data_IF_500243247458
#
_entry.id   IF_500243247458
#
_cell.length_a   1.000
_cell.length_b   1.000
_cell.length_c   1.000
_cell.angle_alpha   90.00
_cell.angle_beta   90.00
_cell.angle_gamma   90.00
#
_symmetry.space_group_name_H-M   'P 1'
#
loop_
_entity.id
_entity.type
_entity.pdbx_description
1 polymer ?
#
# COMPACT_ATOMS: atom_id res chain seq x y z
N UNK A 1 4.28 25.59 -12.89
CA UNK A 1 3.82 24.47 -12.75
C UNK A 1 2.31 23.75 -12.42
N UNK A 2 1.56 24.25 -13.14
CA UNK A 2 0.34 23.51 -12.46
C UNK A 2 0.10 22.33 -12.26
N UNK A 3 0.13 22.12 -10.89
CA UNK A 3 -0.12 20.78 -10.39
C UNK A 3 -1.70 20.52 -11.29
N UNK A 4 -1.59 19.41 -11.56
CA UNK A 4 -2.69 18.74 -11.88
C UNK A 4 -3.75 18.69 -10.81
N UNK A 5 -4.19 19.88 -10.10
CA UNK A 5 -5.11 19.38 -9.05
C UNK A 5 -6.22 19.05 -9.84
N UNK A 6 -6.49 17.53 -9.20
CA UNK A 6 -7.49 16.64 -9.37
C UNK A 6 -8.73 17.18 -9.02
N UNK A 7 -9.55 16.73 -9.48
CA UNK A 7 -10.82 17.31 -8.76
C UNK A 7 -11.18 17.00 -6.93
N UNK A 8 -11.14 15.62 -7.41
CA UNK A 8 -10.79 14.91 -5.55
C UNK A 8 -9.59 16.01 -4.87
N UNK A 9 -8.86 16.70 -5.27
CA UNK A 9 -8.35 17.80 -4.04
C UNK A 9 -8.81 18.52 -3.70
N UNK A 10 -9.75 19.33 -4.66
CA UNK A 10 -10.66 20.33 -4.20
C UNK A 10 -11.61 19.69 -3.71
N UNK A 11 -12.10 19.06 -3.86
CA UNK A 11 -13.35 18.07 -2.89
C UNK A 11 -12.91 18.14 -1.48
N UNK A 12 -11.73 17.43 -1.21
CA UNK A 12 -10.97 16.93 -0.01
C UNK A 12 -11.06 18.37 0.38
N UNK A 13 -10.37 19.35 0.09
CA UNK A 13 -10.14 20.65 0.68
C UNK A 13 -11.03 21.81 0.91
N UNK A 14 -12.19 21.56 0.27
CA UNK A 14 -13.45 21.72 0.20
C UNK A 14 -14.53 21.66 1.67
N UNK A 15 -14.68 20.27 1.55
CA UNK A 15 -14.89 19.67 2.41
C UNK A 15 -14.26 19.76 3.67
N UNK A 16 -12.84 19.55 3.94
CA UNK A 16 -11.71 19.78 5.43
C UNK A 16 -12.02 21.49 5.87
N UNK A 17 -12.38 21.77 5.14
CA UNK A 17 -12.58 23.67 5.70
C UNK A 17 -13.82 23.78 6.32
N UNK A 18 -15.37 23.02 5.78
CA UNK A 18 -16.46 23.24 6.03
C UNK A 18 -16.51 22.04 7.34
N UNK A 19 -15.98 20.85 7.47
CA UNK A 19 -15.72 19.44 8.05
C UNK A 19 -17.05 18.74 7.93
N UNK A 20 -18.36 19.41 7.65
CA UNK A 20 -19.75 18.85 6.64
C UNK A 20 -19.97 19.80 5.91
N UNK A 21 -20.56 19.68 4.39
CA UNK A 21 -20.91 20.14 3.39
C UNK A 21 -22.26 18.92 2.43
N UNK A 22 -23.20 19.93 2.13
CA UNK A 22 -23.69 19.31 1.33
C UNK A 22 -23.76 19.19 -0.12
N UNK A 23 -23.93 17.95 -0.93
CA UNK A 23 -23.56 17.57 -2.19
C UNK A 23 -23.44 18.36 -3.19
N UNK A 24 -25.02 19.03 -3.15
CA UNK A 24 -25.39 19.79 -4.33
C UNK A 24 -24.55 21.21 -3.84
N UNK A 25 -24.19 21.92 -2.46
CA UNK A 25 -23.23 22.96 -2.13
C UNK A 25 -21.81 22.85 -3.07
N UNK A 26 -21.28 21.52 -2.75
CA UNK A 26 -20.06 21.27 -3.22
C UNK A 26 -20.02 21.34 -4.86
N UNK A 27 -20.95 21.11 -5.41
CA UNK A 27 -20.98 20.50 -6.82
C UNK A 27 -21.29 22.26 -7.22
N UNK A 28 -22.24 22.91 -6.57
CA UNK A 28 -22.47 24.09 -7.19
C UNK A 28 -20.85 25.34 -6.63
N UNK A 29 -20.36 24.84 -5.33
CA UNK A 29 -18.96 25.91 -4.93
C UNK A 29 -17.71 25.43 -5.80
N UNK A 30 -17.55 24.41 -6.66
CA UNK A 30 -16.83 23.95 -7.10
C UNK A 30 -16.76 23.59 -9.26
N UNK A 31 -17.72 24.22 -9.21
CA UNK A 31 -18.37 24.51 -10.44
C UNK A 31 -18.65 23.01 -11.22
N UNK A 32 -18.97 21.59 -10.77
CA UNK A 32 -18.22 20.70 -10.89
C UNK A 32 -20.26 19.56 -10.93
N UNK A 33 -20.57 18.75 -11.82
CA UNK A 33 -21.73 17.97 -11.69
C UNK A 33 -22.10 17.46 -10.73
N UNK A 34 -22.98 17.50 -9.94
CA UNK A 34 -23.42 16.69 -9.00
C UNK A 34 -22.98 15.20 -9.03
N UNK A 35 -23.35 14.21 -10.10
CA UNK A 35 -23.01 13.37 -10.08
C UNK A 35 -21.36 12.66 -10.79
N UNK A 36 -20.65 13.61 -10.68
CA UNK A 36 -19.20 13.67 -10.78
C UNK A 36 -18.83 14.04 -9.13
N UNK A 37 -19.50 14.65 -8.25
CA UNK A 37 -19.36 14.52 -6.38
C UNK A 37 -19.50 13.71 -6.02
N UNK A 38 -20.36 12.68 -6.32
CA UNK A 38 -21.27 12.04 -5.93
C UNK A 38 -20.37 10.27 -6.07
N UNK A 39 -19.66 10.29 -7.33
CA UNK A 39 -18.63 9.53 -7.91
C UNK A 39 -17.54 9.38 -6.83
N UNK A 40 -16.88 10.62 -6.88
CA UNK A 40 -15.81 10.74 -6.09
C UNK A 40 -15.85 10.97 -4.79
N UNK A 41 -17.39 11.14 -3.97
CA UNK A 41 -17.42 11.25 -2.54
C UNK A 41 -17.52 9.34 -2.58
N UNK A 42 -17.55 8.25 -3.04
CA UNK A 42 -18.45 7.24 -3.05
C UNK A 42 -16.88 6.45 -2.92
N UNK A 43 -15.77 6.99 -4.15
CA UNK A 43 -14.23 6.62 -3.95
C UNK A 43 -13.63 7.05 -2.30
N UNK A 44 -13.85 8.52 -1.87
CA UNK A 44 -13.30 8.98 -1.51
C UNK A 44 -13.54 8.19 0.18
N UNK A 45 -14.93 7.99 0.28
CA UNK A 45 -15.75 6.88 1.47
C UNK A 45 -14.80 5.67 1.71
N UNK A 46 -14.87 4.86 0.41
CA UNK A 46 -14.06 3.78 0.33
C UNK A 46 -12.55 3.65 0.68
N UNK A 47 -11.64 4.68 0.54
CA UNK A 47 -10.44 5.52 1.10
C UNK A 47 -10.91 5.46 2.60
N UNK A 48 -11.45 5.85 3.03
CA UNK A 48 -11.97 6.35 4.49
C UNK A 48 -11.42 8.09 4.67
N UNK A 49 -11.43 8.43 3.78
CA UNK A 49 -11.32 10.11 4.40
C UNK A 49 -12.40 10.83 4.09
N UNK A 50 -13.45 10.46 4.03
CA UNK A 50 -14.99 10.83 3.85
C UNK A 50 -15.89 9.77 4.15
N UNK A 51 -16.77 10.50 4.64
CA UNK A 51 -18.10 10.04 4.96
C UNK A 51 -19.19 10.08 4.92
N UNK A 52 -20.19 9.54 3.82
CA UNK A 52 -21.37 10.32 3.31
C UNK A 52 -22.68 9.58 4.07
N UNK A 53 -23.38 10.91 4.20
CA UNK A 53 -24.52 10.40 5.28
C UNK A 53 -25.75 10.97 4.77
N UNK A 54 -26.54 10.37 4.48
CA UNK A 54 -27.91 10.31 3.98
C UNK A 54 -28.86 10.66 4.68
N UNK A 55 -29.82 12.38 4.69
CA UNK A 55 -30.49 12.57 5.28
C UNK A 55 -32.02 12.41 4.43
N UNK A 56 -33.33 12.53 4.91
CA UNK A 56 -34.44 12.25 3.87
C UNK A 56 -34.52 12.55 2.62
N UNK A 57 -33.60 14.36 3.07
CA UNK A 57 -34.02 15.04 1.15
C UNK A 57 -32.37 15.21 0.88
N UNK A 58 -31.32 14.98 1.35
CA UNK A 58 -29.95 15.58 1.20
C UNK A 58 -28.82 14.71 1.66
N UNK A 59 -27.78 14.88 0.60
CA UNK A 59 -26.60 13.86 1.00
C UNK A 59 -25.58 15.19 1.64
N UNK A 60 -25.20 14.80 2.43
CA UNK A 60 -23.81 15.57 3.37
C UNK A 60 -22.89 14.43 2.87
N UNK A 61 -21.41 15.47 2.79
CA UNK A 61 -19.92 14.72 2.62
C UNK A 61 -19.75 15.64 4.15
N UNK A 62 -18.73 14.31 5.10
CA UNK A 62 -18.58 14.71 6.18
C UNK A 62 -17.45 14.13 6.54
N UNK A 63 -16.64 15.09 7.10
CA UNK A 63 -14.51 15.16 7.21
C UNK A 63 -14.65 14.17 8.03
N UNK A 64 -13.94 12.87 7.70
CA UNK A 64 -13.30 11.92 8.87
C UNK A 64 -12.04 11.99 9.56
N UNK A 65 -11.90 13.09 10.48
CA UNK A 65 -11.19 13.42 11.03
C UNK A 65 -10.54 12.28 12.04
N UNK A 66 -10.80 10.91 11.68
CA UNK A 66 -10.15 10.11 12.47
C UNK A 66 -8.76 9.63 12.44
N UNK A 67 -8.43 9.45 10.56
CA UNK A 67 -7.75 9.04 10.05
C UNK A 67 -5.96 9.79 10.44
N UNK A 68 -6.44 11.12 11.04
CA UNK A 68 -5.03 12.23 10.86
C UNK A 68 -4.23 11.70 12.19
N UNK A 69 -5.57 10.77 13.54
CA UNK A 69 -4.31 10.38 14.58
C UNK A 69 -4.26 9.38 15.01
N UNK A 70 -4.40 8.23 13.82
CA UNK A 70 -4.37 6.74 13.94
C UNK A 70 -2.61 6.69 12.63
N UNK A 71 -1.58 7.21 12.32
CA UNK A 71 -0.52 6.92 11.79
C UNK A 71 -0.22 6.02 12.95
N UNK A 72 0.01 4.86 12.66
CA UNK A 72 0.94 3.71 13.98
C UNK A 72 2.41 3.60 13.98
N UNK A 73 2.58 5.10 14.13
CA UNK A 73 4.31 4.96 14.14
C UNK A 73 4.70 4.69 15.36
N UNK A 74 3.75 5.02 16.49
CA UNK A 74 4.31 5.46 17.64
C UNK A 74 3.90 3.96 18.42
N UNK A 75 3.79 2.74 18.30
CA UNK A 75 2.80 1.61 18.59
C UNK A 75 4.98 0.59 18.82
N UNK A 76 5.94 1.44 18.04
CA UNK A 76 6.70 0.29 18.10
C UNK A 76 8.24 1.20 18.79
N UNK A 77 7.91 2.40 19.67
CA UNK A 77 8.84 2.66 20.47
C UNK A 77 9.26 2.31 21.71
N UNK A 78 7.98 1.65 22.36
CA UNK A 78 7.96 0.95 23.86
C UNK A 78 8.76 -0.35 23.95
N UNK A 79 8.98 -1.31 22.99
CA UNK A 79 9.51 -2.25 22.78
C UNK A 79 11.04 -2.77 22.53
N UNK A 80 11.98 -1.32 22.38
CA UNK A 80 13.28 -1.54 21.43
C UNK A 80 13.99 -0.85 22.95
N UNK A 81 13.25 -0.36 23.73
CA UNK A 81 14.58 0.26 25.40
C UNK A 81 14.48 -0.86 26.16
N UNK A 82 14.22 -2.14 25.89
CA UNK A 82 14.59 -3.49 26.94
C UNK A 82 15.26 -4.19 26.93
N UNK A 83 16.64 -3.79 25.53
CA UNK A 83 17.52 -4.84 25.18
C UNK A 83 18.46 -3.69 25.38
N UNK A 84 19.14 -2.90 26.33
CA UNK A 84 20.59 -2.32 26.26
C UNK A 84 21.53 -2.96 27.29
N UNK A 85 22.40 -3.95 26.85
CA UNK A 85 23.45 -4.75 27.91
C UNK A 85 23.89 -3.82 28.92
N UNK A 86 23.97 -4.06 30.11
CA UNK A 86 24.67 -3.95 31.31
C UNK A 86 25.72 -3.54 30.71
N UNK A 87 26.78 -1.79 30.92
CA UNK A 87 27.59 -1.44 30.93
C UNK A 87 28.76 -2.10 31.66
N UNK A 88 30.06 -2.31 31.39
CA UNK A 88 30.97 -2.86 32.29
C UNK A 88 31.21 -1.96 32.93
N UNK A 89 31.71 -1.78 34.81
CA UNK A 89 31.96 -1.46 35.21
C UNK A 89 33.66 -1.08 35.47
N UNK A 90 33.76 -0.05 35.00
CA UNK A 90 35.53 0.03 35.56
C UNK A 90 35.94 1.12 36.28
N UNK A 91 37.31 1.76 36.98
CA UNK A 91 36.98 1.71 38.63
C UNK A 91 37.50 3.55 38.50
N UNK A 92 36.70 3.89 39.52
CA UNK A 92 37.23 5.33 40.43
C UNK A 92 38.98 5.10 40.55
N UNK A 93 39.16 6.32 39.77
CA UNK A 93 40.33 7.18 39.83
C UNK A 93 40.46 8.03 40.55
N UNK A 94 41.01 8.26 42.09
CA UNK A 94 41.17 9.82 42.69
C UNK A 94 42.03 11.05 42.00
N UNK A 95 41.60 11.67 42.79
CA UNK A 95 42.20 13.15 42.27
C UNK A 95 43.70 13.48 41.65
N UNK A 96 43.73 14.36 41.09
CA UNK A 96 44.81 15.65 40.89
C UNK A 96 44.54 17.15 40.85
N UNK A 97 44.99 18.01 41.17
CA UNK A 97 44.68 18.77 41.36
C UNK A 97 45.75 20.01 40.11
N UNK A 98 45.31 21.04 40.02
CA UNK A 98 46.32 21.95 39.71
C UNK A 98 46.38 21.82 37.64
N UNK A 99 45.82 22.79 36.86
CA UNK A 99 45.99 24.54 36.92
C UNK A 99 45.49 25.36 35.96
N UNK A 100 44.92 26.52 36.72
CA UNK A 100 45.12 27.68 35.43
C UNK A 100 45.59 27.51 34.26
N UNK A 101 44.84 28.42 33.07
CA UNK A 101 45.22 29.23 32.32
C UNK A 101 44.26 29.88 31.51
N UNK A 102 43.51 31.13 31.16
CA UNK A 102 42.87 31.93 30.70
C UNK A 102 44.05 32.52 29.52
N UNK A 103 43.64 32.32 28.44
CA UNK A 103 44.27 33.59 27.54
C UNK A 103 43.29 34.51 27.21
N UNK A 104 43.90 35.86 27.17
CA UNK A 104 43.26 36.95 27.57
C UNK A 104 42.58 37.39 26.06
N UNK A 105 41.02 37.92 26.15
CA UNK A 105 40.70 38.40 24.71
C UNK A 105 41.17 39.87 23.84
N UNK A 106 41.65 40.22 22.95
CA UNK A 106 42.13 41.86 22.66
C UNK A 106 40.92 42.32 22.66
N UNK A 107 41.30 43.67 23.29
CA UNK A 107 40.01 44.38 23.65
C UNK A 107 40.26 45.71 22.19
N UNK A 108 38.72 45.21 21.72
CA UNK A 108 38.60 46.11 20.26
C UNK A 108 38.65 48.02 20.82
N UNK A 109 39.86 48.16 20.10
CA UNK A 109 39.62 49.85 20.14
C UNK A 109 38.90 50.43 19.05
N UNK A 110 38.01 50.95 19.13
CA UNK A 110 36.93 52.06 18.62
C UNK A 110 37.88 52.98 17.90
N UNK A 111 38.05 53.12 16.49
CA UNK A 111 38.54 53.64 15.29
C UNK A 111 37.45 54.17 14.69
N UNK A 112 37.05 55.57 15.00
CA UNK A 112 35.77 56.28 14.34
C UNK A 112 35.52 56.00 12.87
N UNK A 113 33.88 56.14 12.21
CA UNK A 113 33.74 56.22 11.28
C UNK A 113 33.46 57.57 10.62
N UNK A 114 34.69 58.21 9.98
CA UNK A 114 34.48 59.93 9.12
C UNK A 114 33.94 58.92 7.82
N UNK A 115 32.79 59.78 8.12
CA UNK A 115 31.95 60.37 6.75
C UNK A 115 32.93 60.90 5.94
N UNK A 116 32.70 60.06 4.97
CA UNK A 116 32.88 61.31 3.50
C UNK A 116 33.19 60.60 1.86
N UNK A 117 32.35 61.08 0.99
CA UNK A 117 32.23 60.81 -0.20
C UNK A 117 31.40 59.86 -0.86
N UNK A 118 29.90 60.66 -1.65
CA UNK A 118 29.33 60.53 -2.36
C UNK A 118 30.72 60.50 -4.06
N UNK A 119 30.78 58.68 -4.66
CA UNK A 119 31.40 59.12 -5.88
C UNK A 119 30.04 58.58 -6.83
N UNK A 120 29.66 59.45 -7.27
CA UNK A 120 28.56 59.19 -8.84
C UNK A 120 29.82 58.89 -10.20
N UNK A 121 30.18 57.75 -10.03
CA UNK A 121 30.63 57.47 -11.12
C UNK A 121 29.74 57.15 -12.41
N UNK A 122 29.82 58.44 -13.56
CA UNK A 122 29.48 58.13 -14.66
C UNK A 122 29.89 57.33 -16.22
N UNK A 123 28.69 56.67 -16.35
CA UNK A 123 28.68 55.71 -17.52
C UNK A 123 28.70 56.58 -18.83
N UNK A 124 30.07 56.68 -19.19
CA UNK A 124 30.11 57.27 -21.03
C UNK A 124 29.80 55.89 -21.58
N UNK A 125 29.07 56.55 -22.58
CA UNK A 125 28.95 54.89 -23.46
C UNK A 125 29.70 55.20 -24.82
N UNK A 126 29.59 53.81 -25.21
CA UNK A 126 29.97 53.59 -26.21
C UNK A 126 28.75 53.19 -27.13
N UNK A 127 27.93 53.96 -27.84
CA UNK A 127 27.01 53.45 -29.27
C UNK A 127 28.28 52.53 -30.45
N UNK A 128 26.86 50.89 -29.95
CA UNK A 128 27.26 50.94 -31.73
C UNK A 128 25.71 50.02 -31.99
N UNK A 129 25.48 50.68 -32.96
CA UNK A 129 24.02 50.29 -33.48
C UNK A 129 23.85 48.32 -34.01
N UNK A 130 22.70 48.07 -33.29
CA UNK A 130 22.32 46.84 -33.51
C UNK A 130 20.89 46.95 -33.86
N UNK A 131 19.85 47.07 -34.66
CA UNK A 131 18.71 47.01 -34.31
C UNK A 131 18.60 44.99 -34.62
N UNK A 132 17.18 44.36 -33.60
CA UNK A 132 16.49 43.55 -33.83
C UNK A 132 15.81 43.03 -32.60
N UNK A 133 14.45 43.07 -32.59
CA UNK A 133 13.35 42.76 -32.18
C UNK A 133 13.24 41.85 -30.87
N UNK A 134 12.81 42.95 -29.79
CA UNK A 134 11.52 42.48 -29.21
C UNK A 134 11.54 40.53 -28.06
N UNK A 135 11.87 40.29 -27.10
CA UNK A 135 11.11 39.72 -25.97
C UNK A 135 11.71 40.69 -24.84
N UNK A 136 10.75 40.94 -24.21
CA UNK A 136 10.74 41.21 -22.87
C UNK A 136 10.22 39.66 -21.97
N UNK A 137 11.34 39.30 -21.30
CA UNK A 137 11.09 38.26 -20.37
C UNK A 137 12.00 38.83 -18.72
N UNK A 138 11.15 38.94 -18.04
CA UNK A 138 11.77 39.11 -16.83
C UNK A 138 12.35 38.44 -15.83
N UNK A 139 13.26 38.13 -15.24
CA UNK A 139 13.80 36.95 -14.32
C UNK A 139 13.07 37.38 -12.81
N UNK A 140 11.94 36.53 -12.62
CA UNK A 140 11.46 36.51 -11.35
C UNK A 140 12.30 35.06 -10.29
N UNK A 141 13.25 35.66 -9.67
CA UNK A 141 13.71 34.89 -8.48
C UNK A 141 12.94 34.07 -7.39
N UNK A 142 13.04 32.97 -7.73
CA UNK A 142 12.25 31.85 -7.05
C UNK A 142 13.30 31.35 -6.26
N UNK A 143 13.57 31.18 -4.84
CA UNK A 143 14.28 30.24 -4.26
C UNK A 143 13.49 28.69 -3.96
N UNK A 144 14.40 27.76 -4.61
CA UNK A 144 14.05 26.26 -4.32
C UNK A 144 14.57 26.21 -3.24
N UNK A 145 13.60 26.17 -1.61
CA UNK A 145 14.26 25.31 -0.95
C UNK A 145 13.57 23.91 -1.56
N UNK A 146 14.81 23.56 -0.87
CA UNK A 146 15.53 21.44 -1.33
C UNK A 146 14.47 20.77 0.16
N UNK A 147 13.12 20.72 0.22
CA UNK A 147 12.92 19.85 1.17
C UNK A 147 13.55 18.18 0.74
N UNK A 148 14.46 17.86 1.14
CA UNK A 148 14.46 16.30 1.84
C UNK A 148 13.46 15.46 1.70
N UNK A 149 12.33 14.99 0.97
CA UNK A 149 11.26 14.56 1.62
C UNK A 149 12.00 12.47 1.68
N UNK A 150 11.65 12.28 2.68
CA UNK A 150 12.54 10.56 3.24
C UNK A 150 11.92 9.78 2.09
N UNK A 151 12.88 8.89 2.08
CA UNK A 151 12.57 7.93 1.25
C UNK A 151 11.67 7.07 1.95
N UNK A 152 10.52 6.10 2.09
CA UNK A 152 10.25 5.13 2.82
C UNK A 152 10.30 4.02 2.40
N UNK A 153 10.83 3.27 3.14
CA UNK A 153 11.14 1.67 2.86
C UNK A 153 9.86 1.44 2.29
N UNK A 154 9.88 0.22 1.05
CA UNK A 154 9.05 -0.65 0.72
C UNK A 154 8.87 -1.70 1.90
N UNK A 155 7.88 -2.01 2.77
CA UNK A 155 7.73 -3.04 3.59
C UNK A 155 7.49 -4.60 2.45
N UNK A 156 7.90 -5.39 2.97
CA UNK A 156 8.07 -6.85 1.89
C UNK A 156 7.04 -6.93 2.79
N UNK A 157 5.58 -7.29 2.43
CA UNK A 157 4.53 -8.00 2.84
C UNK A 157 5.28 -9.79 2.93
N UNK A 158 5.65 -10.18 4.39
CA UNK A 158 6.31 -11.86 4.64
C UNK A 158 5.16 -13.22 3.84
N UNK A 159 5.56 -13.07 2.65
CA UNK A 159 5.24 -14.45 1.85
C UNK A 159 4.75 -15.94 3.01
N UNK A 160 3.44 -16.00 2.61
CA UNK A 160 3.12 -17.31 3.56
C UNK A 160 3.80 -18.02 3.21
N UNK A 161 4.64 -18.95 4.75
CA UNK A 161 5.00 -20.24 4.31
C UNK A 161 4.08 -21.04 3.68
N UNK A 162 4.56 -22.01 2.76
CA UNK A 162 3.70 -23.15 2.22
C UNK A 162 3.17 -24.03 3.39
N UNK A 163 1.51 -24.32 3.52
CA UNK A 163 0.84 -25.16 4.36
C UNK A 163 0.51 -26.04 2.81
N UNK A 164 1.19 -26.87 2.57
CA UNK A 164 1.38 -27.91 2.10
C UNK A 164 1.67 -29.10 2.83
N UNK A 165 0.39 -29.47 3.55
CA UNK A 165 0.57 -31.13 4.18
C UNK A 165 -0.66 -31.08 4.68
N UNK A 166 -1.61 -32.59 4.49
CA UNK A 166 -2.34 -33.36 4.53
C UNK A 166 -3.76 -33.05 4.07
N UNK A 167 -4.00 -32.99 2.52
CA UNK A 167 -5.49 -33.29 2.52
C UNK A 167 -5.34 -34.90 2.05
N UNK A 168 -5.60 -35.92 3.25
CA UNK A 168 -5.77 -36.78 3.13
C UNK A 168 -6.57 -37.38 1.69
N UNK A 169 -6.32 -38.32 0.84
CA UNK A 169 -7.07 -39.06 0.06
C UNK A 169 -8.10 -39.51 0.16
N UNK A 170 -9.08 -39.45 0.10
CA UNK A 170 -10.58 -40.19 0.30
C UNK A 170 -10.35 -40.71 -0.62
N UNK A 171 -9.77 -41.68 -0.66
CA UNK A 171 -10.11 -42.53 -1.80
C UNK A 171 -11.46 -43.96 -1.52
N UNK A 172 -12.60 -43.30 -1.73
CA UNK A 172 -13.69 -43.89 -1.93
C UNK A 172 -13.45 -45.59 -2.14
N UNK A 173 -13.24 -46.48 -1.42
CA UNK A 173 -12.90 -47.91 -1.84
C UNK A 173 -14.36 -48.25 -3.08
N UNK A 174 -13.68 -48.64 -3.94
CA UNK A 174 -14.68 -49.43 -5.59
C UNK A 174 -15.69 -50.50 -4.35
N UNK A 175 -16.94 -50.07 -4.05
CA UNK A 175 -17.89 -50.94 -3.47
C UNK A 175 -17.88 -52.32 -4.60
N UNK A 176 -17.21 -53.44 -3.72
CA UNK A 176 -17.47 -54.29 -4.63
C UNK A 176 -18.99 -55.02 -4.46
N UNK A 177 -18.71 -55.48 -6.21
CA UNK A 177 -19.41 -56.52 -7.04
C UNK A 177 -19.39 -58.03 -6.15
N UNK A 178 -20.08 -58.20 -4.78
CA UNK A 178 -20.61 -59.58 -4.44
C UNK A 178 -22.16 -59.88 -4.17
N UNK A 179 -21.80 -60.58 -5.34
CA UNK A 179 -23.51 -61.41 -5.64
C UNK A 179 -23.81 -61.82 -4.03
N UNK A 180 -25.03 -61.25 -3.32
CA UNK A 180 -25.55 -61.93 -2.04
C UNK A 180 -26.61 -63.14 -3.73
N UNK A 181 -27.06 -64.29 -2.75
CA UNK A 181 -27.43 -65.20 -3.41
C UNK A 181 -28.70 -64.89 -3.41
N UNK A 182 -29.34 -65.62 -4.36
CA UNK A 182 -30.92 -65.65 -4.84
C UNK A 182 -31.27 -66.94 -3.79
N UNK A 183 -31.68 -66.37 -2.62
CA UNK A 183 -32.35 -67.17 -1.67
C UNK A 183 -33.96 -67.41 -2.23
N UNK A 184 -34.01 -68.90 -2.86
CA UNK A 184 -35.21 -69.34 -3.07
C UNK A 184 -36.14 -69.43 -1.69
N UNK A 185 -36.93 -68.73 -1.76
CA UNK A 185 -37.81 -69.25 -0.44
C UNK A 185 -38.60 -70.15 -0.70
N UNK A 186 -38.15 -71.43 -0.79
CA UNK A 186 -39.02 -72.92 -1.19
C UNK A 186 -40.16 -72.48 0.35
N UNK A 187 -41.59 -72.02 0.39
CA UNK A 187 -42.12 -72.38 1.21
C UNK A 187 -42.15 -73.89 1.85
N UNK A 188 -42.58 -74.59 3.04
CA UNK A 188 -42.31 -75.94 3.07
C UNK A 188 -43.63 -76.33 3.32
N UNK A 189 -44.31 -77.33 2.20
CA UNK A 189 -45.07 -77.57 1.52
C UNK A 189 -45.67 -78.47 2.78
N UNK A 190 -46.68 -78.37 3.96
CA UNK A 190 -46.78 -79.34 4.73
C UNK A 190 -47.76 -80.18 4.65
N UNK A 191 -47.53 -81.23 3.85
CA UNK A 191 -48.25 -82.52 2.94
C UNK A 191 -48.18 -83.50 4.54
N UNK A 192 -48.95 -83.07 5.36
CA UNK A 192 -49.78 -84.14 6.57
C UNK A 192 -50.49 -84.97 5.84
N UNK A 193 -49.80 -86.10 5.21
CA UNK A 193 -50.18 -87.48 5.27
C UNK A 193 -51.09 -87.78 5.90
N UNK A 194 -52.36 -88.06 6.34
CA UNK A 194 -52.94 -89.09 7.65
C UNK A 194 -52.10 -90.46 7.67
N UNK A 195 -51.57 -91.12 8.33
CA UNK A 195 -50.83 -92.23 8.78
C UNK A 195 -52.00 -93.47 9.10
N UNK A 196 -52.03 -94.23 7.68
CA UNK A 196 -53.26 -95.40 7.76
C UNK A 196 -52.95 -96.17 9.03
N UNK A 197 -53.42 -96.24 10.09
CA UNK A 197 -53.55 -96.78 11.21
C UNK A 197 -54.63 -98.37 10.67
N UNK A 198 -53.95 -99.16 10.78
CA UNK A 198 -54.40 -100.61 10.60
C UNK A 198 -55.44 -101.20 11.93
N UNK A 199 -56.17 -102.12 11.02
CA UNK A 199 -57.25 -102.63 11.82
C UNK A 199 -56.81 -103.00 12.94
N UNK A 200 -57.81 -103.40 14.14
CA UNK A 200 -58.19 -104.82 15.02
C UNK A 200 -59.89 -105.67 14.43
N UNK A 201 -59.20 -106.65 14.25
CA UNK A 201 -60.69 -107.48 14.02
C UNK A 201 -61.06 -107.84 15.54
N UNK A 202 -62.78 -108.12 15.55
CA UNK A 202 -63.57 -107.89 16.32
C UNK A 202 -64.69 -107.65 16.28
N UNK A 203 -65.26 -109.12 15.78
CA UNK A 203 -66.70 -109.46 15.65
C UNK A 203 -67.23 -109.09 16.94
N UNK A 204 -68.23 -108.31 16.80
CA UNK A 204 -69.78 -108.78 17.59
C UNK A 204 -71.03 -107.70 16.85
N UNK A 205 -71.40 -109.02 16.09
CA UNK A 205 -72.76 -108.38 15.82
C UNK A 205 -73.96 -108.41 17.01
N UNK A 206 -74.34 -106.70 17.16
CA UNK A 206 -75.31 -106.29 18.26
C UNK A 206 -75.62 -105.05 17.30
N UNK A 207 -76.77 -105.35 16.76
CA UNK A 207 -77.97 -104.42 16.28
C UNK A 207 -77.47 -102.65 16.96
N UNK A 208 -77.47 -102.18 16.26
CA UNK A 208 -77.24 -100.89 16.92
C UNK A 208 -78.19 -100.28 16.69
N UNK A 209 -79.24 -99.35 17.48
CA UNK A 209 -80.63 -99.21 17.39
C UNK A 209 -80.81 -97.86 16.35
N UNK A 210 -81.62 -97.62 15.14
CA UNK A 210 -81.24 -96.84 14.27
C UNK A 210 -81.25 -95.34 14.04
N UNK A 211 -81.90 -95.18 15.62
CA UNK A 211 -81.62 -93.76 16.09
C UNK A 211 -80.02 -93.55 16.12
N UNK A 212 -79.20 -94.31 17.08
CA UNK A 212 -77.78 -94.34 17.24
C UNK A 212 -76.98 -93.19 15.77
N UNK A 213 -77.45 -94.39 14.54
CA UNK A 213 -76.86 -94.11 13.16
C UNK A 213 -77.51 -92.87 12.70
N UNK A 214 -78.74 -92.86 12.85
CA UNK A 214 -79.48 -91.43 12.56
C UNK A 214 -78.90 -90.46 13.64
N UNK A 215 -78.27 -89.97 14.65
CA UNK A 215 -77.84 -89.11 15.46
C UNK A 215 -76.36 -88.99 15.00
N UNK A 216 -75.78 -90.50 14.47
CA UNK A 216 -74.25 -89.82 13.67
C UNK A 216 -74.65 -89.51 12.52
N UNK A 217 -75.26 -89.76 11.35
CA UNK A 217 -75.22 -89.38 10.45
C UNK A 217 -75.78 -87.78 10.62
N UNK A 218 -76.73 -87.16 11.04
CA UNK A 218 -76.98 -86.07 11.58
C UNK A 218 -75.69 -85.23 11.92
N UNK A 219 -75.50 -85.61 12.95
CA UNK A 219 -73.64 -84.90 13.06
C UNK A 219 -72.58 -85.21 12.43
N UNK A 220 -72.85 -86.49 11.09
CA UNK A 220 -71.66 -86.18 9.99
C UNK A 220 -72.15 -84.90 9.23
N UNK A 221 -73.51 -85.04 9.14
CA UNK A 221 -74.11 -83.41 7.91
C UNK A 221 -73.81 -82.24 8.83
N UNK A 222 -73.95 -82.10 9.96
CA UNK A 222 -73.69 -81.31 10.55
C UNK A 222 -72.45 -80.74 10.23
N UNK A 223 -71.30 -81.89 10.56
CA UNK A 223 -69.74 -81.34 10.10
C UNK A 223 -69.77 -81.23 8.83
N UNK A 224 -70.35 -81.99 8.02
CA UNK A 224 -70.07 -81.20 6.38
C UNK A 224 -70.66 -80.16 6.28
N UNK A 225 -71.60 -79.84 6.96
CA UNK A 225 -72.22 -77.92 7.13
C UNK A 225 -71.12 -77.25 6.96
N UNK A 226 -70.78 -77.45 8.20
CA UNK A 226 -69.83 -76.31 8.96
C UNK A 226 -68.19 -76.58 8.29
N UNK A 227 -67.68 -77.86 7.67
CA UNK A 227 -66.64 -77.58 6.77
C UNK A 227 -67.08 -77.23 5.53
N UNK A 228 -68.22 -76.67 5.21
CA UNK A 228 -68.86 -76.36 3.50
C UNK A 228 -69.21 -74.61 4.00
N UNK A 229 -69.38 -74.40 5.39
CA UNK A 229 -69.47 -72.79 5.60
C UNK A 229 -67.82 -72.55 5.78
N UNK A 230 -66.65 -73.48 6.46
CA UNK A 230 -65.57 -73.08 6.84
C UNK A 230 -64.69 -72.72 4.86
N UNK A 231 -65.01 -73.56 4.44
CA UNK A 231 -64.63 -73.62 3.16
C UNK A 231 -65.06 -72.26 2.52
N UNK A 232 -66.29 -71.73 2.00
CA UNK A 232 -66.60 -70.57 2.00
C UNK A 232 -66.05 -69.53 2.29
N UNK A 233 -65.90 -69.24 3.49
CA UNK A 233 -65.21 -68.49 4.64
C UNK A 233 -63.95 -67.94 4.15
N UNK A 234 -63.33 -69.16 4.22
CA UNK A 234 -61.75 -69.54 3.76
C UNK A 234 -61.70 -68.55 1.81
N UNK A 235 -62.78 -69.60 1.32
CA UNK A 235 -62.50 -68.60 -0.28
C UNK A 235 -62.82 -66.86 -0.27
N UNK A 236 -63.84 -66.60 1.14
CA UNK A 236 -63.95 -65.30 0.91
C UNK A 236 -62.79 -64.46 1.46
N UNK A 237 -62.17 -65.12 2.43
CA UNK A 237 -61.03 -64.46 3.00
C UNK A 237 -59.81 -64.35 1.86
N UNK A 238 -59.81 -65.14 1.16
CA UNK A 238 -58.78 -65.30 -0.10
C UNK A 238 -59.07 -64.20 -1.45
N UNK A 239 -60.45 -64.24 -1.55
CA UNK A 239 -60.94 -63.53 -2.45
C UNK A 239 -60.65 -62.12 -2.41
N UNK A 240 -61.51 -61.63 -1.17
CA UNK A 240 -61.71 -60.03 -0.97
C UNK A 240 -59.82 -59.57 0.14
N UNK A 241 -59.96 -60.24 1.07
CA UNK A 241 -59.01 -59.40 1.98
C UNK A 241 -57.63 -59.40 1.70
N UNK A 242 -56.82 -60.77 0.91
CA UNK A 242 -55.85 -61.25 0.36
C UNK A 242 -55.97 -60.56 -0.68
N UNK A 243 -56.17 -60.56 -1.91
CA UNK A 243 -56.36 -59.76 -2.99
C UNK A 243 -56.55 -58.56 -2.44
N UNK A 244 -57.23 -57.82 -1.79
CA UNK A 244 -56.87 -56.13 -1.67
C UNK A 244 -55.87 -55.93 -1.03
N UNK A 245 -55.41 -56.92 0.09
CA UNK A 245 -53.82 -56.81 0.57
C UNK A 245 -52.70 -56.52 -0.44
N UNK A 246 -53.12 -57.57 -1.42
CA UNK A 246 -51.83 -57.79 -2.12
C UNK A 246 -51.83 -56.77 -3.48
N UNK A 247 -53.09 -56.27 -3.75
CA UNK A 247 -53.78 -55.04 -4.52
C UNK A 247 -52.81 -53.99 -4.06
N UNK A 248 -52.92 -53.52 -2.44
CA UNK A 248 -52.40 -52.73 -1.78
C UNK A 248 -51.13 -52.54 -2.23
N UNK A 249 -50.23 -53.49 -1.73
CA UNK A 249 -49.03 -53.45 -1.71
C UNK A 249 -48.61 -53.55 -3.37
N UNK A 250 -48.66 -53.94 -4.35
CA UNK A 250 -48.23 -54.04 -5.02
C UNK A 250 -48.91 -51.89 -5.67
N UNK A 251 -49.80 -51.61 -5.48
CA UNK A 251 -49.58 -49.88 -5.25
C UNK A 251 -48.91 -49.65 -4.85
N UNK A 252 -48.47 -49.73 -3.41
CA UNK A 252 -47.54 -49.11 -2.55
C UNK A 252 -46.16 -49.44 -3.16
N UNK A 253 -45.79 -50.60 -4.16
CA UNK A 253 -44.24 -51.11 -4.34
C UNK A 253 -44.18 -50.16 -5.80
N UNK A 254 -45.28 -49.76 -6.47
CA UNK A 254 -45.42 -48.88 -7.69
C UNK A 254 -44.70 -47.23 -7.20
N UNK A 255 -45.56 -46.87 -6.34
CA UNK A 255 -45.40 -45.39 -5.84
C UNK A 255 -44.14 -45.15 -5.10
N UNK A 256 -43.78 -46.26 -4.84
CA UNK A 256 -41.90 -46.54 -4.52
C UNK A 256 -41.11 -46.38 -5.66
N UNK A 257 -41.23 -46.72 -6.43
CA UNK A 257 -40.46 -47.73 -7.40
C UNK A 257 -40.46 -46.16 -8.25
N UNK A 258 -41.64 -45.26 -8.48
CA UNK A 258 -41.41 -44.35 -9.20
C UNK A 258 -40.82 -43.14 -8.81
N UNK A 259 -40.93 -43.31 -7.09
CA UNK A 259 -40.04 -42.08 -6.12
C UNK A 259 -38.53 -42.81 -6.32
N UNK A 260 -38.80 -43.69 -6.13
CA UNK A 260 -37.01 -44.01 -6.62
C UNK A 260 -36.34 -43.69 -7.81
N UNK A 261 -37.12 -43.72 -9.13
CA UNK A 261 -37.11 -43.25 -10.40
C UNK A 261 -36.27 -41.35 -10.44
N UNK A 262 -37.58 -41.33 -9.42
CA UNK A 262 -37.50 -39.77 -9.26
C UNK A 262 -36.34 -39.11 -8.91
N UNK A 263 -36.08 -39.51 -7.90
CA UNK A 263 -34.76 -39.32 -6.56
C UNK A 263 -33.50 -40.03 -7.90
N UNK A 264 -33.65 -40.58 -8.68
CA UNK A 264 -32.47 -40.98 -9.54
C UNK A 264 -31.89 -39.92 -10.78
N UNK A 265 -33.43 -39.61 -10.54
CA UNK A 265 -33.63 -38.65 -12.18
C UNK A 265 -32.59 -37.55 -11.53
N UNK A 266 -33.06 -36.52 -10.73
CA UNK A 266 -32.50 -35.61 -9.57
C UNK A 266 -31.38 -35.89 -9.20
N UNK A 267 -30.84 -36.97 -8.72
CA UNK A 267 -29.22 -37.08 -8.95
C UNK A 267 -28.48 -36.78 -9.85
N UNK A 268 -29.14 -37.58 -11.25
CA UNK A 268 -28.33 -37.38 -12.24
C UNK A 268 -28.16 -35.93 -12.85
N UNK A 269 -29.26 -35.14 -12.48
CA UNK A 269 -29.15 -33.79 -12.84
C UNK A 269 -28.04 -32.82 -11.75
N UNK A 270 -28.49 -32.99 -10.19
CA UNK A 270 -27.20 -32.95 -9.59
C UNK A 270 -25.91 -32.92 -9.74
N UNK A 271 -25.38 -34.47 -10.28
CA UNK A 271 -24.30 -34.77 -10.59
C UNK A 271 -23.41 -33.78 -12.28
N UNK A 272 -24.44 -33.79 -13.15
CA UNK A 272 -24.28 -32.97 -13.86
C UNK A 272 -24.03 -31.77 -13.65
N UNK A 273 -24.79 -30.77 -13.34
CA UNK A 273 -24.65 -29.52 -12.52
C UNK A 273 -22.93 -29.72 -11.98
N UNK A 274 -22.34 -30.66 -10.68
CA UNK A 274 -21.19 -30.73 -9.91
C UNK A 274 -20.10 -30.80 -11.15
N UNK A 275 -20.43 -31.32 -12.59
CA UNK A 275 -19.42 -31.80 -13.23
C UNK A 275 -19.14 -30.03 -13.77
N UNK A 276 -20.13 -29.69 -14.34
CA UNK A 276 -20.48 -28.15 -14.98
C UNK A 276 -19.59 -27.38 -14.03
N UNK A 277 -19.67 -27.19 -12.60
CA UNK A 277 -19.28 -26.56 -11.58
C UNK A 277 -17.90 -26.63 -11.89
N UNK A 278 -17.12 -28.16 -11.78
CA UNK A 278 -16.40 -28.63 -11.52
C UNK A 278 -14.64 -28.00 -12.71
N UNK A 279 -15.73 -27.82 -13.55
CA UNK A 279 -15.04 -27.36 -14.86
C UNK A 279 -14.82 -26.02 -14.79
N UNK A 280 -15.66 -25.43 -14.46
CA UNK A 280 -15.82 -23.80 -14.14
C UNK A 280 -14.65 -23.57 -12.84
N UNK A 281 -14.42 -24.22 -11.93
CA UNK A 281 -13.32 -24.08 -11.38
C UNK A 281 -12.20 -23.85 -11.69
N UNK A 282 -12.10 -25.13 -12.96
CA UNK A 282 -10.52 -25.13 -12.93
C UNK A 282 -10.40 -24.41 -14.00
N UNK A 283 -11.13 -23.47 -14.72
CA UNK A 283 -10.56 -22.76 -15.69
C UNK A 283 -10.26 -21.07 -15.00
N UNK A 284 -11.38 -20.64 -13.75
CA UNK A 284 -11.29 -19.54 -13.54
C UNK A 284 -9.78 -20.10 -12.14
N UNK A 285 -9.51 -21.07 -11.74
CA UNK A 285 -8.03 -21.54 -11.61
C UNK A 285 -7.11 -21.13 -12.37
N UNK A 286 -7.08 -21.66 -13.49
CA UNK A 286 -6.14 -20.93 -14.09
C UNK A 286 -5.75 -19.49 -14.72
N UNK A 287 -7.02 -19.06 -14.84
CA UNK A 287 -7.18 -17.47 -15.13
C UNK A 287 -6.03 -16.85 -14.13
N UNK A 288 -6.60 -17.65 -12.51
CA UNK A 288 -5.72 -16.89 -11.79
C UNK A 288 -4.37 -17.28 -11.55
N UNK A 289 -4.10 -18.23 -12.23
CA UNK A 289 -2.94 -18.34 -12.20
C UNK A 289 -2.30 -17.61 -13.19
N UNK A 290 -2.86 -17.16 -14.44
CA UNK A 290 -2.08 -16.70 -15.80
C UNK A 290 -2.28 -15.52 -15.17
N UNK A 291 -3.10 -14.47 -14.57
CA UNK A 291 -3.40 -13.27 -13.57
C UNK A 291 -2.03 -12.99 -12.69
N UNK A 292 -1.33 -13.98 -12.28
CA UNK A 292 -0.58 -14.54 -11.35
C UNK A 292 0.51 -14.11 -11.50
N UNK A 293 1.31 -14.67 -13.02
CA UNK A 293 2.50 -14.67 -14.00
C UNK A 293 2.15 -13.24 -14.61
N UNK A 294 1.30 -12.56 -14.95
CA UNK A 294 1.25 -11.40 -15.18
C UNK A 294 1.75 -10.35 -14.32
N UNK A 295 1.37 -10.57 -13.06
CA UNK A 295 1.49 -9.25 -11.88
C UNK A 295 3.03 -9.42 -11.46
N UNK A 296 3.95 -10.99 -11.47
CA UNK A 296 4.92 -11.49 -11.34
C UNK A 296 6.25 -10.62 -12.71
N UNK A 297 5.72 -10.60 -13.97
CA UNK A 297 6.24 -10.07 -15.08
C UNK A 297 5.99 -8.48 -14.58
N UNK A 298 4.88 -7.94 -14.41
CA UNK A 298 5.01 -6.47 -14.10
C UNK A 298 5.76 -5.93 -13.20
N UNK A 299 5.78 -6.54 -11.91
CA UNK A 299 7.01 -6.24 -10.38
C UNK A 299 8.45 -6.67 -10.86
N UNK A 300 8.09 -7.41 -11.88
CA UNK A 300 9.81 -7.58 -12.54
C UNK A 300 10.63 -6.33 -13.65
N UNK A 301 9.18 -5.76 -14.45
CA UNK A 301 9.45 -4.76 -15.36
C UNK A 301 9.49 -3.54 -14.55
N UNK A 302 9.15 -3.32 -13.48
CA UNK A 302 9.18 -2.10 -13.05
C UNK A 302 10.11 -2.15 -12.08
N UNK A 303 11.13 -3.20 -11.23
CA UNK A 303 12.15 -3.32 -10.87
C UNK A 303 13.26 -2.99 -11.39
N UNK A 304 13.43 -3.54 -13.00
CA UNK A 304 14.90 -3.36 -13.90
C UNK A 304 14.10 -1.67 -13.89
N UNK A 305 12.92 -0.85 -14.30
CA UNK A 305 12.88 0.33 -14.24
C UNK A 305 14.09 0.97 -12.98
N UNK A 306 13.68 0.90 -11.91
CA UNK A 306 13.70 1.29 -10.67
C UNK A 306 15.45 1.42 -10.75
N UNK A 307 15.96 0.20 -11.18
CA UNK A 307 17.16 -0.17 -10.96
C UNK A 307 17.91 1.08 -12.17
N UNK A 308 17.64 1.24 -13.43
CA UNK A 308 17.84 1.98 -14.43
C UNK A 308 17.67 3.29 -13.80
N UNK A 309 16.48 3.91 -13.42
CA UNK A 309 16.24 5.69 -12.47
C UNK A 309 17.54 5.43 -11.74
N UNK A 310 17.82 4.51 -10.71
CA UNK A 310 18.96 4.65 -9.76
C UNK A 310 20.39 5.01 -10.62
N UNK A 311 19.95 4.15 -11.64
CA UNK A 311 21.78 4.63 -12.05
C UNK A 311 22.30 5.75 -13.12
N UNK A 312 20.83 6.11 -13.31
CA UNK A 312 20.98 7.62 -13.83
C UNK A 312 20.55 8.55 -13.22
N UNK A 313 19.98 8.39 -12.10
CA UNK A 313 20.13 9.40 -11.06
C UNK A 313 22.01 9.86 -10.63
N UNK A 314 22.53 8.77 -10.48
CA UNK A 314 24.05 8.67 -10.03
C UNK A 314 24.81 8.83 -10.75
N UNK A 315 24.33 8.98 -12.69
CA UNK A 315 25.30 9.61 -13.12
C UNK A 315 24.57 11.31 -13.24
N UNK A 316 23.89 11.41 -13.33
CA UNK A 316 23.08 12.97 -13.25
C UNK A 316 23.89 13.58 -12.09
N UNK A 317 24.17 13.14 -10.81
CA UNK A 317 24.91 13.66 -9.62
C UNK A 317 26.44 13.89 -9.90
N UNK A 318 26.79 12.81 -10.29
CA UNK A 318 28.31 12.51 -10.82
C UNK A 318 28.53 13.96 -11.71
N UNK A 319 27.74 14.32 -12.71
CA UNK A 319 27.93 14.98 -13.61
C UNK A 319 27.56 16.70 -12.98
N UNK A 320 26.49 16.35 -12.04
CA UNK A 320 26.38 17.53 -11.18
C UNK A 320 27.93 18.31 -10.87
N UNK A 321 28.28 16.88 -9.54
CA UNK A 321 29.49 17.50 -9.29
C UNK A 321 30.84 17.60 -10.03
N UNK A 322 31.07 16.99 -11.32
CA UNK A 322 31.99 17.48 -11.88
C UNK A 322 31.86 18.88 -12.61
N UNK A 323 30.39 19.27 -13.03
CA UNK A 323 30.01 20.67 -13.41
C UNK A 323 30.91 21.84 -12.07
N UNK A 324 30.20 21.89 -11.00
CA UNK A 324 30.43 22.71 -9.67
C UNK A 324 32.35 22.54 -9.50
N UNK A 325 33.11 21.41 -9.71
CA UNK A 325 34.29 21.54 -9.71
C UNK A 325 34.77 21.98 -10.55
N UNK A 326 34.30 22.02 -12.08
CA UNK A 326 35.18 22.54 -13.11
C UNK A 326 34.69 24.54 -12.75
N UNK A 327 33.52 24.55 -12.64
CA UNK A 327 33.34 26.32 -12.01
C UNK A 327 34.13 26.42 -11.15
N UNK A 328 34.20 25.98 -10.00
CA UNK A 328 35.30 26.29 -8.80
C UNK A 328 36.61 26.86 -9.25
N UNK A 329 37.11 25.69 -10.44
CA UNK A 329 38.59 26.25 -11.22
C UNK A 329 38.60 26.68 -11.94
N UNK A 330 37.60 27.19 -12.80
CA UNK A 330 37.67 28.78 -13.63
C UNK A 330 37.39 29.96 -13.05
N UNK A 331 36.81 29.71 -11.64
CA UNK A 331 36.58 30.72 -10.63
C UNK A 331 37.62 31.23 -9.90
N UNK A 332 38.42 29.90 -9.48
CA UNK A 332 39.63 30.29 -8.93
C UNK A 332 41.22 30.78 -9.54
N UNK A 333 41.03 30.06 -10.81
CA UNK A 333 41.54 30.68 -12.26
C UNK A 333 41.62 32.09 -12.26
N UNK A 334 40.39 32.71 -12.60
CA UNK A 334 40.01 34.31 -12.48
C UNK A 334 40.23 35.05 -11.26
N UNK A 335 40.00 34.60 -10.36
CA UNK A 335 40.25 35.15 -9.16
C UNK A 335 41.63 35.64 -9.16
N UNK A 336 42.78 34.18 -9.00
CA UNK A 336 43.73 34.24 -9.05
C UNK A 336 44.45 35.39 -10.01
N UNK A 337 44.15 35.48 -11.05
CA UNK A 337 44.78 36.33 -12.30
C UNK A 337 44.12 37.66 -11.94
N UNK A 338 43.19 38.30 -11.95
CA UNK A 338 42.71 39.68 -11.02
C UNK A 338 43.56 39.61 -9.54
N UNK A 339 43.49 39.07 -8.79
CA UNK A 339 44.53 39.60 -7.71
C UNK A 339 46.03 39.68 -7.47
N UNK A 340 46.69 39.09 -9.32
CA UNK A 340 48.13 39.33 -9.57
C UNK A 340 48.19 40.34 -10.30
N UNK A 341 46.96 40.84 -10.85
CA UNK A 341 47.22 41.92 -11.60
C UNK A 341 47.04 43.92 -10.57
N UNK A 342 45.90 43.00 -10.00
CA UNK A 342 46.04 43.92 -8.77
C UNK A 342 47.19 44.26 -7.61
N UNK A 343 47.81 43.17 -7.42
CA UNK A 343 49.33 43.70 -6.66
C UNK A 343 49.90 43.94 -7.69
N UNK A 344 50.07 43.81 -9.07
CA UNK A 344 51.17 44.29 -10.18
C UNK A 344 50.95 45.88 -9.97
N UNK A 345 49.21 46.16 -10.75
CA UNK A 345 49.19 47.96 -10.06
C UNK A 345 49.77 48.51 -8.57
N UNK A 346 48.83 47.80 -7.81
CA UNK A 346 49.47 48.24 -6.34
C UNK A 346 50.77 48.61 -6.10
N UNK A 347 51.91 47.83 -6.70
CA UNK A 347 53.13 47.78 -6.43
C UNK A 347 54.01 48.94 -7.91
N UNK A 348 53.22 49.27 -8.79
CA UNK A 348 53.31 50.44 -9.33
C UNK A 348 53.04 51.50 -8.80
N UNK A 349 52.06 51.43 -8.31
CA UNK A 349 51.70 53.20 -7.26
C UNK A 349 52.20 53.49 -6.39
N UNK A 350 53.19 52.07 -5.46
CA UNK A 350 53.68 52.65 -4.52
C UNK A 350 55.14 52.95 -5.19
N UNK A 351 55.43 52.51 -5.94
CA UNK A 351 56.87 52.40 -6.87
C UNK A 351 57.13 54.39 -7.36
N UNK A 352 55.58 54.77 -7.95
CA UNK A 352 55.68 55.81 -7.92
C UNK A 352 55.10 56.92 -6.89
N UNK A 353 54.79 56.46 -5.86
CA UNK A 353 54.63 57.25 -4.58
C UNK A 353 55.91 57.53 -3.79
N UNK A 354 56.86 56.34 -3.63
CA UNK A 354 58.08 56.57 -3.40
C UNK A 354 58.68 57.42 -4.35
N UNK A 355 59.13 57.73 -5.77
CA UNK A 355 58.95 58.37 -6.47
C UNK A 355 58.72 60.06 -6.67
N UNK A 356 57.73 59.75 -6.19
CA UNK A 356 57.45 61.50 -5.83
C UNK A 356 57.89 61.85 -4.87
N UNK A 357 58.04 61.22 -3.58
CA UNK A 357 58.32 61.37 -2.45
C UNK A 357 59.50 62.07 -2.00
N UNK A 358 60.58 61.02 -2.98
CA UNK A 358 61.90 61.60 -3.02
C UNK A 358 61.85 62.69 -4.13
N UNK A 359 61.60 63.25 -4.92
CA UNK A 359 61.20 64.60 -5.66
C UNK A 359 60.71 65.22 -4.99
N UNK A 360 59.93 65.56 -4.15
CA UNK A 360 59.45 66.40 -2.99
C UNK A 360 60.29 66.50 -2.30
N UNK A 361 61.22 65.91 -1.39
CA UNK A 361 62.37 66.26 -0.82
C UNK A 361 63.30 66.85 -1.62
N UNK A 362 64.00 66.33 -2.46
CA UNK A 362 64.60 67.28 -3.54
C UNK A 362 64.09 68.46 -3.87
N UNK A 363 62.63 69.07 -3.75
CA UNK A 363 62.40 70.20 -3.84
C UNK A 363 62.57 70.86 -2.94
N UNK A 364 62.30 70.06 -1.97
CA UNK A 364 62.23 71.07 -0.36
C UNK A 364 63.93 71.37 -0.45
N UNK A 365 64.52 70.35 -0.20
CA UNK A 365 66.23 70.70 -0.41
C UNK A 365 66.38 72.00 -0.96
N UNK A 366 66.47 72.08 -2.68
CA UNK A 366 66.38 73.38 -3.90
C UNK A 366 65.52 74.45 -2.87
N UNK A 367 64.43 74.01 -2.66
CA UNK A 367 63.61 75.48 -1.76
C UNK A 367 64.26 76.03 -0.56
N UNK A 368 64.78 75.07 0.72
CA UNK A 368 65.93 75.58 1.58
C UNK A 368 67.01 76.08 1.17
N UNK A 369 68.19 75.55 0.36
CA UNK A 369 69.16 76.35 0.07
C UNK A 369 68.54 77.33 -1.04
N UNK A 370 67.85 77.62 -1.45
CA UNK A 370 67.51 78.94 -2.17
C UNK A 370 67.11 79.73 -1.46
N UNK A 371 66.16 79.86 0.04
CA UNK A 371 66.13 80.70 1.39
C UNK A 371 67.60 81.18 2.05
N UNK A 372 68.25 80.05 2.27
CA UNK A 372 69.68 80.34 2.88
C UNK A 372 70.48 81.19 1.66
N UNK A 373 70.21 81.06 0.33
CA UNK A 373 70.96 82.49 -0.06
C UNK A 373 70.25 83.47 -0.26
N UNK A 374 68.89 83.23 -0.31
CA UNK A 374 68.20 84.85 -0.29
C UNK A 374 68.83 85.87 1.08
N UNK A 375 68.48 85.23 1.93
CA UNK A 375 69.07 85.22 3.42
C UNK A 375 70.43 86.02 3.82
N UNK A 376 70.83 85.20 2.74
CA UNK A 376 72.45 85.50 2.81
C UNK A 376 72.85 86.67 2.14
N UNK A 377 72.17 87.10 0.91
CA UNK A 377 72.20 88.70 0.35
C UNK A 377 71.39 89.86 1.27
N UNK A 378 70.56 89.27 1.40
CA UNK A 378 69.66 89.94 2.37
C UNK A 378 70.20 90.91 3.63
N UNK A 379 71.27 89.59 3.97
CA UNK A 379 72.26 90.32 5.16
C UNK A 379 73.36 91.07 4.36
N UNK A 380 73.80 90.69 3.14
CA UNK A 380 75.29 91.26 2.56
C UNK A 380 74.57 92.81 2.16
N UNK A 381 73.50 92.87 1.66
CA UNK A 381 72.80 94.25 1.02
C UNK A 381 72.53 94.84 2.37
N UNK A 382 71.83 94.58 3.99
CA UNK A 382 71.97 95.18 4.79
C UNK A 382 73.24 95.68 5.02
N UNK A 383 74.40 95.19 4.86
CA UNK A 383 75.90 95.33 5.63
C UNK A 383 76.19 96.29 4.71
N UNK A 384 76.03 96.17 3.12
CA UNK A 384 76.37 97.44 2.02
C UNK A 384 76.07 98.05 2.59
N UNK A 385 74.33 98.16 2.95
CA UNK A 385 73.93 100.10 3.09
C UNK A 385 73.90 100.67 4.25
N UNK A 386 74.44 99.69 5.51
CA UNK A 386 75.10 100.46 6.66
C UNK A 386 76.62 101.36 5.96
N UNK A 387 77.56 100.46 5.27
CA UNK A 387 78.62 100.94 5.14
C UNK A 387 78.43 102.60 3.96
N UNK A 388 77.46 101.91 3.07
CA UNK A 388 77.03 103.65 2.67
C UNK A 388 76.28 104.48 3.55
N UNK A 389 75.74 104.14 4.79
CA UNK A 389 75.22 105.32 5.53
C UNK A 389 76.39 105.73 6.43
N UNK A 390 77.51 104.98 6.52
CA UNK A 390 79.13 105.88 7.20
C UNK A 390 79.86 106.40 6.61
N UNK A 391 79.67 106.20 5.47
CA UNK A 391 80.76 107.18 4.58
C UNK A 391 80.17 108.18 4.24
N UNK A 392 78.79 108.54 4.51
CA UNK A 392 77.84 109.86 4.01
C UNK A 392 78.27 110.66 5.26
#
# INVERSE_FOLDING_TARGET
MNYVSTDVDRILEYVKGRKKAELIEVSRALGMKAMEVDKWAKILEKQGLLQIQYDITKMYLVWNERQEKQDPVDKYVHDLEAAKPPAPSMPKKQGSDETKIIPPSPKKKDMGFIHGGAFNLFILGRKSDLKRSDATIQPKDAELKMTQKAVIPVQTIPRRVDEKKAIKEITIPAESKKEAPSRSFSLPFLSRSPSQKQAPDGDVDKEVPAQLLKDKVDAINATIAEITALNAEKEKLYATEYTALISRLESHLSVLSDKTSEKEGSFNTLHKRIADLSEKIFSLQHELQESSKKIDELEAHYNRKLESLSQLRKLSQNYQQELTALTNEIEEGHMNKYLSELKKIGQEYEAKAVALSRKNEEVEARLKAARDRLQHLMKESKALSRKFEEDI
#
